data_IF_298700488024
#
_entry.id   IF_298700488024
#
_cell.length_a   1.000
_cell.length_b   1.000
_cell.length_c   1.000
_cell.angle_alpha   90.00
_cell.angle_beta   90.00
_cell.angle_gamma   90.00
#
_symmetry.space_group_name_H-M   'P 1'
#
loop_
_entity.id
_entity.type
_entity.pdbx_description
1 polymer ?
#
# COMPACT_ATOMS: atom_id res chain seq x y z
N UNK A 1 4.16 12.25 -10.65
CA UNK A 1 5.34 11.83 -9.27
C UNK A 1 4.40 11.11 -8.53
N UNK A 2 4.36 9.52 -8.08
CA UNK A 2 3.53 8.77 -7.36
C UNK A 2 3.11 9.44 -5.78
N UNK A 3 3.65 10.41 -5.38
CA UNK A 3 3.33 11.73 -4.08
C UNK A 3 2.39 11.95 -4.34
N UNK A 4 2.04 12.55 -5.38
CA UNK A 4 0.26 13.28 -6.24
C UNK A 4 -0.58 11.98 -5.75
N UNK A 5 -0.50 10.84 -6.12
CA UNK A 5 -1.60 10.03 -6.09
C UNK A 5 -1.86 9.10 -4.85
N UNK A 6 -0.81 9.01 -3.77
CA UNK A 6 -0.64 8.32 -2.91
C UNK A 6 -0.61 9.13 -1.80
N UNK A 7 -1.32 9.08 -0.58
CA UNK A 7 -1.53 9.77 0.70
C UNK A 7 -1.16 8.87 1.40
N UNK A 8 -0.28 9.38 2.37
CA UNK A 8 0.15 9.02 3.77
C UNK A 8 -1.22 9.10 4.82
N UNK A 9 -1.09 7.93 5.83
CA UNK A 9 -2.00 8.62 6.87
C UNK A 9 -1.33 9.00 8.17
N UNK A 10 -2.47 10.02 8.96
CA UNK A 10 -1.79 10.60 9.94
C UNK A 10 -2.77 10.15 11.25
N UNK A 11 -3.41 8.76 10.98
CA UNK A 11 -4.31 8.49 12.25
C UNK A 11 -3.16 8.17 13.63
N UNK A 12 -2.45 7.86 12.92
CA UNK A 12 -1.08 7.95 14.96
C UNK A 12 0.39 8.58 14.29
N UNK A 13 0.73 9.13 15.30
CA UNK A 13 2.18 9.44 15.51
C UNK A 13 3.16 7.96 15.03
N UNK A 14 4.26 8.43 14.70
CA UNK A 14 5.03 7.65 14.30
C UNK A 14 4.82 6.60 13.32
N UNK A 15 4.15 6.58 12.20
CA UNK A 15 3.76 5.80 11.15
C UNK A 15 5.31 5.84 10.08
N UNK A 16 5.43 4.76 9.54
CA UNK A 16 6.43 4.41 8.73
C UNK A 16 6.42 5.13 7.39
N UNK A 17 7.58 5.43 6.64
CA UNK A 17 7.83 6.05 5.63
C UNK A 17 8.03 5.28 4.77
N UNK A 18 7.08 5.13 3.36
CA UNK A 18 7.46 4.41 2.10
C UNK A 18 8.49 5.60 1.17
N UNK A 19 9.61 4.76 0.53
CA UNK A 19 9.92 6.02 -0.37
C UNK A 19 10.46 4.75 -1.67
N UNK A 20 10.62 5.51 -2.91
CA UNK A 20 10.14 5.06 -4.49
C UNK A 20 11.56 4.10 -4.64
N UNK A 21 12.00 2.87 -4.81
CA UNK A 21 13.72 2.73 -4.90
C UNK A 21 13.07 1.29 -5.62
N UNK A 22 13.96 0.40 -6.95
CA UNK A 22 14.17 -0.67 -7.28
C UNK A 22 14.67 -1.23 -6.00
N UNK A 23 15.43 -1.54 -4.94
CA UNK A 23 16.37 -2.04 -3.67
C UNK A 23 17.74 -2.12 -4.10
N UNK A 24 18.23 -2.98 -3.74
CA UNK A 24 19.82 -3.42 -3.86
C UNK A 24 19.85 -4.32 -5.40
N UNK A 25 18.83 -5.02 -5.36
CA UNK A 25 19.23 -5.95 -6.86
C UNK A 25 17.97 -5.82 -7.83
N UNK A 26 17.91 -5.67 -8.70
CA UNK A 26 16.72 -5.82 -9.35
C UNK A 26 16.96 -6.47 -11.39
N UNK A 27 15.69 -6.44 -12.21
CA UNK A 27 15.92 -6.39 -13.28
C UNK A 27 16.24 -5.27 -14.16
N UNK A 28 15.45 -4.06 -13.84
CA UNK A 28 15.63 -3.16 -14.30
C UNK A 28 15.25 -1.77 -13.04
N UNK A 29 16.33 -1.07 -13.32
CA UNK A 29 16.49 0.01 -12.00
C UNK A 29 15.82 1.01 -11.93
N UNK A 30 14.82 0.91 -12.96
CA UNK A 30 13.15 2.18 -13.26
C UNK A 30 12.22 1.51 -13.38
N UNK A 31 12.12 0.36 -14.05
CA UNK A 31 10.98 -0.37 -14.10
C UNK A 31 10.74 -1.10 -12.89
N UNK A 32 11.30 -1.45 -12.13
CA UNK A 32 10.92 -2.37 -10.79
C UNK A 32 10.85 -0.87 -9.50
N UNK A 33 10.74 -0.10 -9.89
CA UNK A 33 10.84 1.06 -8.86
C UNK A 33 9.50 0.88 -8.51
N UNK A 34 9.30 0.09 -6.77
CA UNK A 34 8.39 0.41 -6.27
C UNK A 34 8.10 0.97 -5.47
N UNK A 35 7.07 1.07 -4.94
CA UNK A 35 7.45 1.55 -2.86
C UNK A 35 7.79 0.20 -1.63
N UNK A 36 8.82 1.18 -1.48
CA UNK A 36 9.41 0.02 -0.06
C UNK A 36 9.53 0.89 1.35
N UNK A 37 8.73 0.17 2.33
CA UNK A 37 9.15 0.05 3.24
C UNK A 37 10.60 0.59 4.20
N UNK A 38 10.34 1.85 4.28
CA UNK A 38 11.80 2.69 5.18
C UNK A 38 12.39 2.38 6.60
N UNK A 39 11.62 1.28 7.22
CA UNK A 39 11.89 1.84 8.91
C UNK A 39 11.08 0.52 9.55
N UNK A 40 12.23 -0.30 10.48
CA UNK A 40 12.08 -1.50 10.72
C UNK A 40 11.02 -1.35 11.88
N UNK A 41 9.75 -2.55 12.11
CA UNK A 41 8.91 -2.24 13.38
C UNK A 41 8.11 -1.20 13.82
N UNK A 42 7.73 -0.58 12.65
CA UNK A 42 6.78 0.73 12.01
C UNK A 42 5.46 -0.49 11.41
N UNK A 43 4.37 0.42 11.94
CA UNK A 43 3.02 0.35 10.89
C UNK A 43 3.18 1.41 10.25
N UNK A 44 2.61 0.79 8.66
CA UNK A 44 2.48 1.69 7.79
C UNK A 44 1.00 2.05 7.28
N UNK A 45 0.55 3.07 6.66
CA UNK A 45 -0.74 3.28 6.21
C UNK A 45 -0.51 4.50 5.17
N UNK A 46 -0.77 3.91 3.68
CA UNK A 46 -0.78 4.61 2.73
C UNK A 46 -1.95 4.22 1.90
N UNK A 47 -2.62 4.82 0.98
CA UNK A 47 -3.88 5.03 0.31
C UNK A 47 -3.76 5.47 -1.16
N UNK A 48 -4.17 5.38 -2.52
CA UNK A 48 -4.31 5.39 -3.49
C UNK A 48 -5.73 5.95 -3.43
N UNK A 49 -6.19 6.85 -4.67
CA UNK A 49 -7.94 6.57 -4.59
C UNK A 49 -7.86 7.21 -6.12
N UNK A 50 -8.78 5.38 -6.65
CA UNK A 50 -9.60 5.80 -8.06
C UNK A 50 -10.84 6.03 -8.12
N UNK A 51 -11.22 6.01 -9.61
CA UNK A 51 -12.49 6.30 -9.60
C UNK A 51 -13.74 5.07 -9.30
N UNK A 52 -14.42 5.89 -8.42
CA UNK A 52 -15.16 4.51 -7.70
C UNK A 52 -15.83 3.54 -8.70
N UNK A 53 -15.91 2.58 -8.42
CA UNK A 53 -16.87 1.52 -9.01
C UNK A 53 -17.89 0.39 -7.70
N UNK A 54 -18.90 -0.21 -8.67
CA UNK A 54 -19.08 -1.47 -8.46
C UNK A 54 -18.78 -2.43 -9.33
N UNK A 55 -18.61 -4.05 -8.82
CA UNK A 55 -18.14 -4.92 -9.18
C UNK A 55 -19.42 -5.96 -9.15
N UNK A 56 -20.61 -5.57 -9.15
CA UNK A 56 -22.17 -6.04 -8.84
C UNK A 56 -21.98 -6.63 -10.48
N UNK A 57 -22.35 -8.21 -10.42
CA UNK A 57 -22.49 -8.97 -11.65
C UNK A 57 -21.35 -8.90 -12.60
N UNK A 58 -20.20 -8.53 -11.96
CA UNK A 58 -18.80 -8.55 -13.08
C UNK A 58 -17.53 -9.17 -12.20
N UNK A 59 -16.68 -9.87 -12.71
CA UNK A 59 -15.57 -10.30 -12.22
C UNK A 59 -14.60 -9.01 -11.69
N UNK A 60 -14.24 -9.11 -10.70
CA UNK A 60 -13.26 -8.34 -10.07
C UNK A 60 -12.21 -9.28 -9.92
N UNK A 61 -10.71 -8.14 -10.58
CA UNK A 61 -9.43 -8.69 -10.28
C UNK A 61 -8.32 -7.94 -9.61
N UNK A 62 -7.86 -8.68 -8.49
CA UNK A 62 -7.02 -7.30 -7.90
C UNK A 62 -5.57 -7.95 -8.21
N UNK A 63 -4.46 -7.22 -8.68
CA UNK A 63 -3.45 -7.82 -8.62
C UNK A 63 -2.21 -7.22 -8.27
N UNK A 64 -1.21 -7.88 -7.50
CA UNK A 64 0.39 -6.60 -7.47
C UNK A 64 1.23 -7.12 -7.21
N UNK A 65 2.45 -6.99 -7.03
CA UNK A 65 3.83 -8.22 -6.85
C UNK A 65 4.02 -7.45 -5.42
N UNK A 66 4.51 -8.63 -4.85
CA UNK A 66 5.25 -7.90 -3.37
C UNK A 66 7.21 -8.64 -3.51
N UNK A 67 7.86 -7.91 -3.27
CA UNK A 67 8.94 -8.46 -3.20
C UNK A 67 9.78 -8.04 -1.56
N UNK A 68 9.92 -9.57 -1.00
CA UNK A 68 10.95 -9.50 0.67
C UNK A 68 12.32 -9.26 0.31
N UNK A 69 12.53 -8.13 0.12
CA UNK A 69 14.59 -8.42 0.03
C UNK A 69 15.22 -8.35 0.80
N UNK A 70 14.64 -8.08 2.25
CA UNK A 70 15.67 -7.85 3.40
C UNK A 70 15.30 -9.42 3.93
N UNK A 71 15.05 -10.34 3.60
CA UNK A 71 14.73 -11.73 4.13
C UNK A 71 13.86 -11.37 5.24
N UNK A 72 12.59 -11.16 5.37
CA UNK A 72 11.62 -10.31 6.82
C UNK A 72 11.38 -11.85 7.19
N UNK A 73 11.64 -11.24 8.60
CA UNK A 73 11.09 -12.03 9.96
C UNK A 73 9.77 -12.23 10.32
N UNK A 74 8.96 -11.41 10.47
CA UNK A 74 7.72 -10.39 10.59
C UNK A 74 7.03 -9.64 9.73
N UNK A 75 5.76 -9.75 9.45
CA UNK A 75 5.26 -8.14 8.81
C UNK A 75 4.43 -9.06 7.57
N UNK A 76 3.34 -7.93 7.47
CA UNK A 76 2.74 -8.02 5.93
C UNK A 76 2.76 -7.55 4.50
N UNK A 77 2.21 -8.36 3.82
CA UNK A 77 2.51 -7.87 2.25
C UNK A 77 1.60 -7.72 1.71
N UNK A 78 0.31 -7.65 2.19
CA UNK A 78 -1.31 -7.29 1.51
C UNK A 78 -1.77 -5.99 1.77
N UNK A 79 -2.81 -5.79 0.42
CA UNK A 79 -3.43 -4.67 0.23
C UNK A 79 -4.93 -4.85 0.62
N UNK A 80 -5.78 -3.26 0.50
CA UNK A 80 -7.30 -3.74 1.73
C UNK A 80 -7.68 -2.86 0.44
N UNK A 81 -9.39 -2.82 -0.49
CA UNK A 81 -9.96 -2.13 -0.59
C UNK A 81 -10.62 -1.76 0.36
N UNK A 82 -11.15 -0.15 0.41
CA UNK A 82 -12.41 0.57 0.91
C UNK A 82 -13.30 0.86 -0.02
N UNK A 83 -14.22 1.75 1.13
CA UNK A 83 -15.29 2.51 0.22
C UNK A 83 -14.84 3.68 -0.14
N UNK A 84 -15.23 4.41 -1.30
CA UNK A 84 -14.95 6.14 -1.81
C UNK A 84 -14.76 6.75 -0.38
N UNK A 85 -15.56 6.51 0.33
CA UNK A 85 -16.31 7.53 1.27
C UNK A 85 -14.66 7.27 2.72
N UNK A 86 -13.62 6.83 2.06
CA UNK A 86 -12.66 6.38 3.27
C UNK A 86 -11.81 7.97 3.28
N UNK A 87 -11.98 8.11 4.64
CA UNK A 87 -11.26 9.65 4.91
C UNK A 87 -9.26 9.00 4.81
N UNK A 88 -8.44 8.88 3.85
CA UNK A 88 -7.64 8.81 3.63
C UNK A 88 -5.98 9.02 4.95
N UNK A 89 -6.47 10.20 5.29
CA UNK A 89 -5.97 10.64 6.39
C UNK A 89 -5.89 9.67 7.56
N UNK A 90 -6.83 9.79 8.07
CA UNK A 90 -7.25 8.86 8.85
C UNK A 90 -7.75 7.07 9.32
N UNK A 91 -6.50 6.71 8.26
CA UNK A 91 -6.85 5.24 7.56
C UNK A 91 -5.72 4.73 8.63
N UNK A 92 -6.11 3.65 9.27
CA UNK A 92 -5.93 2.92 10.23
C UNK A 92 -6.36 1.35 10.41
N UNK A 93 -5.64 0.68 11.15
CA UNK A 93 -5.77 -1.06 11.33
C UNK A 93 -7.47 -1.42 11.05
N UNK A 94 -8.38 -0.53 12.17
CA UNK A 94 -9.54 -0.62 12.39
C UNK A 94 -10.22 0.13 11.05
N UNK A 95 -9.94 0.40 10.19
CA UNK A 95 -10.75 1.37 9.34
C UNK A 95 -11.65 0.07 8.40
N UNK A 96 -12.91 0.23 8.26
CA UNK A 96 -13.76 -0.72 7.70
C UNK A 96 -13.39 -1.20 6.24
N UNK A 97 -12.70 -1.71 5.32
CA UNK A 97 -12.18 -2.45 4.27
C UNK A 97 -13.59 -3.49 3.67
N UNK A 98 -13.69 -3.22 2.44
CA UNK A 98 -14.39 -4.47 1.41
C UNK A 98 -13.69 -5.69 1.37
N UNK A 99 -12.38 -5.88 0.99
CA UNK A 99 -11.45 -7.03 0.63
C UNK A 99 -10.23 -6.59 0.99
N UNK A 100 -9.39 -7.54 2.03
CA UNK A 100 -8.31 -7.89 2.95
C UNK A 100 -7.97 -8.78 1.60
N UNK A 101 -6.45 -8.42 0.80
CA UNK A 101 -5.69 -9.89 0.33
C UNK A 101 -4.32 -9.31 0.19
N UNK A 102 -3.70 -10.79 0.26
CA UNK A 102 -1.93 -10.65 0.42
C UNK A 102 -1.80 -11.60 1.20
#
# INVERSE_FOLDING_TARGET
>A
SWRRRWVNSESKPGLGKFKLTAGKFYGDPVQDKGLQTSENSKFYAISSRFKPFSNKAKTLVVQYTVKHEQKIDCGGGYVKIFSSNLDQKNLSGDSRYYIMFG
#
